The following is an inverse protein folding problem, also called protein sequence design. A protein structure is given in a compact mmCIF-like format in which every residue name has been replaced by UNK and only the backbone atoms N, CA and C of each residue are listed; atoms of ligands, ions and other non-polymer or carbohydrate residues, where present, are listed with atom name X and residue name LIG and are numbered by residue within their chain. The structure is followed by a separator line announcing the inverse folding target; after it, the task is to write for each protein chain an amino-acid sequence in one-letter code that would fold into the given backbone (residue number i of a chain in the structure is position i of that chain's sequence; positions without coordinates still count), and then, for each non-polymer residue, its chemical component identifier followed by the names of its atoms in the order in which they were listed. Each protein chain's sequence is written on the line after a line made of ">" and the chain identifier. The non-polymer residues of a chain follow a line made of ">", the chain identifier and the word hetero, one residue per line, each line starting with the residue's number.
data_IF_143714524842
#
_entry.id   IF_143714524842
#
_cell.length_a   1.000
_cell.length_b   1.000
_cell.length_c   1.000
_cell.angle_alpha   90.00
_cell.angle_beta   90.00
_cell.angle_gamma   90.00
#
_symmetry.space_group_name_H-M   'P 1'
#
loop_
_entity.id
_entity.type
_entity.pdbx_description
1 polymer ?
#
# COMPACT_ATOMS: atom_id res chain seq x y z
N UNK A 1 -20.43 67.76 -15.62
CA UNK A 1 -21.13 66.55 -16.40
C UNK A 1 -20.16 65.63 -16.43
N UNK A 2 -20.41 64.55 -15.47
CA UNK A 2 -19.79 63.67 -15.25
C UNK A 2 -20.19 62.06 -16.91
N UNK A 3 -18.88 61.98 -17.82
CA UNK A 3 -19.42 60.88 -18.53
C UNK A 3 -18.77 59.61 -17.85
N UNK A 4 -19.29 59.09 -17.21
CA UNK A 4 -19.08 57.50 -16.48
C UNK A 4 -19.47 56.76 -17.27
N UNK A 5 -18.19 56.20 -17.98
CA UNK A 5 -18.07 54.72 -18.68
C UNK A 5 -18.66 53.75 -17.64
N UNK A 6 -19.59 52.75 -18.13
CA UNK A 6 -19.93 51.41 -17.29
C UNK A 6 -18.87 50.46 -17.89
N UNK A 7 -17.95 50.19 -17.51
CA UNK A 7 -17.49 48.66 -17.88
C UNK A 7 -18.41 47.62 -17.46
N UNK A 8 -19.11 46.91 -18.64
CA UNK A 8 -19.58 45.72 -18.28
C UNK A 8 -18.73 44.36 -17.95
N UNK A 9 -18.05 44.06 -16.55
CA UNK A 9 -17.05 43.11 -16.29
C UNK A 9 -18.23 41.69 -16.95
N UNK A 10 -17.19 41.21 -17.80
CA UNK A 10 -17.61 40.19 -18.31
C UNK A 10 -17.89 38.60 -17.34
N UNK A 11 -18.41 38.19 -17.08
CA UNK A 11 -18.96 37.00 -16.21
C UNK A 11 -18.00 35.87 -17.08
N UNK A 12 -16.84 35.53 -15.71
CA UNK A 12 -16.40 34.56 -17.08
C UNK A 12 -17.27 32.70 -17.26
N UNK A 13 -17.27 32.74 -18.17
CA UNK A 13 -18.02 30.94 -19.51
C UNK A 13 -17.47 29.85 -18.53
N UNK A 14 -18.61 29.22 -17.70
CA UNK A 14 -19.32 28.30 -17.32
C UNK A 14 -17.67 26.89 -17.29
N UNK A 15 -17.43 26.75 -16.37
CA UNK A 15 -16.59 25.34 -16.27
C UNK A 15 -16.72 23.94 -17.16
N UNK A 16 -16.02 23.74 -17.77
CA UNK A 16 -16.70 22.76 -18.76
C UNK A 16 -17.35 21.80 -17.36
N UNK A 17 -18.42 21.25 -17.66
CA UNK A 17 -18.96 19.98 -17.33
C UNK A 17 -18.38 18.55 -17.87
N UNK A 18 -17.73 18.11 -17.10
CA UNK A 18 -17.07 16.63 -17.39
C UNK A 18 -18.58 15.53 -17.23
N UNK A 19 -19.47 15.23 -18.07
CA UNK A 19 -19.78 14.12 -17.80
C UNK A 19 -19.12 12.91 -16.80
N UNK A 20 -19.70 12.79 -15.78
CA UNK A 20 -19.01 11.50 -14.98
C UNK A 20 -18.69 9.99 -15.26
N UNK A 21 -17.61 9.51 -16.11
CA UNK A 21 -18.16 8.29 -16.81
C UNK A 21 -18.14 7.25 -15.86
N UNK A 22 -19.44 6.95 -15.95
CA UNK A 22 -19.97 5.47 -15.02
C UNK A 22 -19.58 3.78 -15.18
N UNK A 23 -18.08 4.11 -15.95
CA UNK A 23 -16.92 2.99 -15.86
C UNK A 23 -15.93 3.32 -14.37
N UNK A 24 -15.65 4.74 -14.45
CA UNK A 24 -14.95 5.27 -13.37
C UNK A 24 -15.21 4.83 -11.75
N UNK A 25 -16.97 4.77 -11.42
CA UNK A 25 -17.32 4.34 -10.08
C UNK A 25 -17.48 2.86 -10.21
N UNK A 26 -17.33 2.08 -11.07
CA UNK A 26 -17.72 0.83 -11.44
C UNK A 26 -17.08 -0.38 -9.64
N UNK A 27 -16.16 0.46 -8.85
CA UNK A 27 -15.50 -0.41 -7.98
C UNK A 27 -16.36 0.25 -6.80
N UNK A 28 -17.05 1.30 -6.53
CA UNK A 28 -17.68 1.66 -5.80
C UNK A 28 -19.49 1.04 -5.43
N UNK A 29 -19.43 0.71 -3.58
CA UNK A 29 -20.81 -0.41 -3.37
C UNK A 29 -21.92 0.47 -3.80
N UNK A 30 -22.75 0.03 -4.97
CA UNK A 30 -24.14 0.62 -5.30
C UNK A 30 -24.98 0.54 -4.37
N UNK A 31 -25.26 -0.27 -3.11
CA UNK A 31 -25.77 -0.51 -2.06
C UNK A 31 -25.66 1.09 -1.13
N UNK A 32 -24.29 1.51 -1.18
CA UNK A 32 -24.03 2.67 -0.46
C UNK A 32 -24.20 4.10 -1.35
N UNK A 33 -24.00 3.60 -2.65
CA UNK A 33 -23.90 5.39 -3.36
C UNK A 33 -25.27 4.79 -4.38
N UNK A 34 -26.17 5.79 -4.67
CA UNK A 34 -27.20 5.83 -5.37
C UNK A 34 -26.52 6.20 -6.97
N UNK A 35 -27.22 6.14 -8.02
CA UNK A 35 -26.79 6.84 -9.04
C UNK A 35 -26.88 8.94 -8.89
N UNK A 36 -27.55 9.11 -8.02
CA UNK A 36 -27.54 10.63 -8.18
C UNK A 36 -26.76 10.94 -7.44
N UNK A 37 -26.18 10.19 -6.50
CA UNK A 37 -24.85 10.55 -5.65
C UNK A 37 -23.64 10.37 -5.88
N UNK A 38 -23.74 9.26 -6.95
CA UNK A 38 -22.44 9.15 -7.87
C UNK A 38 -22.36 10.41 -8.82
N UNK A 39 -23.77 10.92 -9.53
CA UNK A 39 -23.43 11.98 -10.16
C UNK A 39 -23.12 13.23 -9.75
N UNK A 40 -23.31 13.56 -8.40
CA UNK A 40 -23.14 14.62 -7.42
C UNK A 40 -21.39 14.58 -6.37
N UNK A 41 -21.00 13.20 -6.49
CA UNK A 41 -19.14 12.65 -6.65
C UNK A 41 -19.32 13.78 -7.84
N UNK A 42 -18.99 13.26 -8.85
CA UNK A 42 -18.47 13.65 -10.46
C UNK A 42 -18.73 15.19 -10.40
N UNK A 43 -19.86 15.92 -10.12
CA UNK A 43 -20.28 17.18 -10.62
C UNK A 43 -19.99 18.23 -9.00
N UNK A 44 -19.56 17.31 -7.88
CA UNK A 44 -19.13 17.90 -6.85
C UNK A 44 -20.77 18.48 -5.87
N UNK A 45 -20.44 18.79 -5.14
CA UNK A 45 -21.81 19.14 -4.01
C UNK A 45 -21.91 20.50 -3.51
N UNK A 46 -22.85 21.09 -3.32
CA UNK A 46 -22.80 22.06 -2.77
C UNK A 46 -22.47 22.58 -1.88
N UNK A 47 -20.86 23.74 -1.94
CA UNK A 47 -20.64 23.66 -0.97
C UNK A 47 -19.66 23.11 -0.35
N UNK A 48 -18.65 22.15 -1.18
CA UNK A 48 -18.10 20.86 -1.32
C UNK A 48 -18.15 20.42 -0.26
N UNK A 49 -18.83 19.90 0.66
CA UNK A 49 -19.17 18.89 1.68
C UNK A 49 -20.10 18.42 1.65
N UNK A 50 -19.62 17.10 2.18
CA UNK A 50 -20.79 16.23 2.31
C UNK A 50 -21.32 16.19 3.52
N UNK A 51 -23.35 16.21 3.59
CA UNK A 51 -23.94 15.83 4.80
C UNK A 51 -24.46 14.76 4.93
N UNK A 52 -24.77 14.35 6.21
CA UNK A 52 -25.81 13.05 6.53
C UNK A 52 -24.98 11.64 5.85
N UNK A 53 -23.83 11.00 6.34
CA UNK A 53 -23.43 9.94 5.97
C UNK A 53 -23.45 8.80 6.76
N UNK A 54 -23.73 9.19 7.96
CA UNK A 54 -23.50 8.62 8.87
C UNK A 54 -25.31 7.61 8.95
N UNK A 55 -26.03 8.08 8.39
CA UNK A 55 -26.93 6.62 7.65
C UNK A 55 -27.08 5.70 6.82
N UNK A 56 -26.06 5.85 6.10
CA UNK A 56 -25.23 4.95 5.10
C UNK A 56 -24.26 3.91 5.84
N UNK A 57 -23.76 4.46 6.95
CA UNK A 57 -22.40 3.52 7.84
C UNK A 57 -23.75 2.93 8.66
N UNK A 58 -24.71 2.89 8.91
CA UNK A 58 -25.19 2.12 10.00
C UNK A 58 -25.79 0.84 9.39
N UNK A 59 -26.82 1.41 7.72
CA UNK A 59 -27.73 0.37 6.82
C UNK A 59 -27.02 -1.12 7.50
N UNK A 60 -28.17 -1.56 7.66
CA UNK A 60 -27.58 -3.32 7.81
C UNK A 60 -26.77 -3.92 6.49
N UNK A 61 -27.15 -3.28 5.34
CA UNK A 61 -26.56 -4.02 3.94
C UNK A 61 -25.13 -3.66 3.91
N UNK A 62 -25.04 -2.42 4.35
CA UNK A 62 -23.47 -1.80 4.64
C UNK A 62 -22.31 -2.55 5.45
N UNK A 63 -23.34 -2.67 6.27
CA UNK A 63 -22.68 -3.99 8.00
C UNK A 63 -22.32 -5.07 7.06
N UNK A 64 -23.31 -5.79 6.60
CA UNK A 64 -23.25 -6.89 5.95
C UNK A 64 -21.83 -7.26 4.76
N UNK A 65 -21.71 -6.18 3.87
CA UNK A 65 -21.03 -6.17 3.14
C UNK A 65 -19.73 -6.09 3.73
N UNK A 66 -19.41 -4.83 4.91
CA UNK A 66 -18.17 -4.75 5.48
C UNK A 66 -17.87 -6.00 6.08
N UNK A 67 -19.18 -6.87 6.94
CA UNK A 67 -18.70 -8.03 7.24
C UNK A 67 -18.10 -9.23 6.36
N UNK A 68 -18.51 -9.41 5.27
CA UNK A 68 -18.11 -10.27 4.14
C UNK A 68 -16.63 -9.70 3.72
N UNK A 69 -16.42 -8.66 3.52
CA UNK A 69 -15.18 -8.34 4.15
C UNK A 69 -13.74 -8.51 4.72
N UNK A 70 -14.77 -8.31 5.96
CA UNK A 70 -13.92 -8.62 7.45
C UNK A 70 -13.67 -10.62 7.19
N UNK A 71 -14.35 -10.74 7.15
CA UNK A 71 -14.48 -12.26 7.14
C UNK A 71 -13.54 -13.13 6.40
N UNK A 72 -13.65 -12.25 5.04
CA UNK A 72 -12.47 -12.70 3.53
C UNK A 72 -11.18 -12.73 3.93
N UNK A 73 -10.74 -11.76 4.68
CA UNK A 73 -9.52 -11.31 5.32
C UNK A 73 -9.20 -12.00 6.41
N UNK A 74 -9.79 -13.25 6.91
CA UNK A 74 -9.59 -14.00 7.93
C UNK A 74 -8.47 -12.96 9.37
N UNK A 75 -8.83 -11.99 9.61
CA UNK A 75 -7.99 -11.71 10.52
C UNK A 75 -7.98 -12.18 12.24
N UNK A 76 -6.74 -12.38 12.82
CA UNK A 76 -7.44 -12.43 13.92
C UNK A 76 -7.90 -11.91 15.15
N UNK A 77 -7.87 -12.46 15.86
CA UNK A 77 -9.42 -11.91 17.40
C UNK A 77 -8.39 -10.95 17.73
N UNK A 78 -9.48 -9.73 18.58
CA UNK A 78 -8.88 -8.35 18.92
C UNK A 78 -8.50 -8.56 20.73
N UNK A 79 -9.63 -7.95 21.45
CA UNK A 79 -8.88 -7.92 22.93
C UNK A 79 -10.06 -8.83 23.06
N UNK A 80 -11.06 -8.62 22.79
CA UNK A 80 -12.42 -9.04 23.23
C UNK A 80 -12.32 -10.46 22.95
N UNK A 81 -11.43 -11.22 22.24
CA UNK A 81 -10.97 -12.83 21.92
C UNK A 81 -11.88 -13.42 21.10
N UNK A 82 -13.16 -12.56 20.25
CA UNK A 82 -13.91 -13.03 19.50
C UNK A 82 -12.85 -13.00 17.85
N UNK A 83 -13.14 -14.41 17.57
CA UNK A 83 -12.99 -15.32 16.16
C UNK A 83 -14.10 -14.66 15.49
N UNK A 84 -13.10 -14.69 13.73
CA UNK A 84 -14.04 -14.60 12.82
C UNK A 84 -15.19 -15.90 12.96
N UNK A 85 -15.05 -17.22 13.32
CA UNK A 85 -15.87 -18.07 13.15
C UNK A 85 -16.57 -17.93 14.04
N UNK A 86 -16.56 -17.59 15.71
CA UNK A 86 -17.70 -16.79 16.64
C UNK A 86 -17.96 -15.68 16.46
N UNK A 87 -17.77 -14.82 15.54
CA UNK A 87 -18.86 -13.80 15.04
C UNK A 87 -20.03 -14.14 14.23
N UNK A 88 -19.41 -15.13 13.31
CA UNK A 88 -20.35 -15.93 11.81
C UNK A 88 -21.35 -16.21 12.45
N UNK A 89 -21.37 -17.40 13.50
CA UNK A 89 -22.18 -17.95 14.08
C UNK A 89 -23.17 -17.47 14.66
N UNK A 90 -23.28 -15.79 15.01
CA UNK A 90 -24.29 -15.13 15.32
C UNK A 90 -24.09 -14.09 14.78
N UNK A 91 -23.50 -13.44 13.47
CA UNK A 91 -23.65 -12.31 12.79
C UNK A 91 -24.95 -11.59 12.47
N UNK A 92 -26.57 -12.39 12.43
CA UNK A 92 -27.43 -11.87 12.44
C UNK A 92 -27.71 -10.63 13.29
N UNK A 93 -27.13 -11.52 14.49
CA UNK A 93 -27.88 -10.50 15.81
C UNK A 93 -26.51 -9.69 15.87
N UNK A 94 -25.55 -9.93 15.85
CA UNK A 94 -24.32 -9.06 15.94
C UNK A 94 -24.24 -7.70 15.33
N UNK A 95 -24.59 -7.78 14.06
CA UNK A 95 -25.08 -7.00 13.16
C UNK A 95 -25.92 -5.77 13.43
N UNK A 96 -27.55 -6.38 13.81
CA UNK A 96 -28.64 -5.68 14.16
C UNK A 96 -28.45 -4.85 15.36
N UNK A 97 -27.31 -5.53 16.36
CA UNK A 97 -26.91 -4.54 17.18
C UNK A 97 -26.14 -3.42 16.86
N UNK A 98 -24.97 -4.04 16.17
CA UNK A 98 -24.34 -2.63 15.94
C UNK A 98 -25.23 -1.39 14.64
N UNK A 99 -25.96 -2.12 14.14
CA UNK A 99 -27.18 -0.97 13.15
C UNK A 99 -27.68 0.05 14.25
N UNK A 100 -28.00 -0.34 15.18
CA UNK A 100 -28.89 0.03 16.30
C UNK A 100 -27.71 1.22 17.64
N UNK A 101 -26.82 0.53 17.85
CA UNK A 101 -26.12 1.19 18.55
C UNK A 101 -25.28 2.28 17.70
N UNK A 102 -25.02 2.11 16.53
CA UNK A 102 -24.77 3.17 15.83
C UNK A 102 -25.98 3.95 15.40
N UNK A 103 -27.46 3.85 14.57
CA UNK A 103 -28.05 4.60 14.72
C UNK A 103 -28.65 5.55 15.97
N UNK A 104 -28.51 5.35 17.10
CA UNK A 104 -28.36 5.62 18.53
C UNK A 104 -27.43 6.28 19.31
N UNK A 105 -26.07 6.35 18.44
CA UNK A 105 -24.67 6.95 18.52
C UNK A 105 -24.20 6.67 20.10
N UNK A 106 -24.65 5.23 20.50
CA UNK A 106 -24.15 4.55 21.62
C UNK A 106 -22.69 3.56 21.24
N UNK A 107 -22.77 3.59 20.17
CA UNK A 107 -21.43 2.71 19.75
C UNK A 107 -20.16 3.66 20.15
N UNK A 108 -19.24 2.88 20.68
CA UNK A 108 -18.00 3.19 21.48
C UNK A 108 -17.14 2.48 21.19
N UNK A 109 -15.88 2.83 20.39
CA UNK A 109 -14.70 2.04 19.94
C UNK A 109 -14.23 1.39 20.43
N UNK A 110 -13.65 0.02 21.21
CA UNK A 110 -12.88 -0.78 21.97
C UNK A 110 -11.84 -0.64 21.97
N UNK A 111 -10.82 -0.41 23.09
CA UNK A 111 -9.13 -0.84 22.96
C UNK A 111 -9.05 -1.71 21.99
N UNK A 112 -7.47 -1.61 21.11
CA UNK A 112 -6.83 -1.70 20.29
C UNK A 112 -5.76 -2.69 20.66
N UNK A 113 -5.92 -3.92 20.39
CA UNK A 113 -4.60 -4.95 20.91
C UNK A 113 -3.41 -4.85 20.45
N UNK A 114 -2.53 -4.32 21.17
CA UNK A 114 -0.88 -4.35 19.97
C UNK A 114 -0.25 -5.32 20.06
N UNK A 115 0.71 -5.84 18.96
CA UNK A 115 1.16 -7.01 18.73
C UNK A 115 2.26 -7.14 17.86
N UNK A 116 3.79 -7.11 18.22
CA UNK A 116 5.23 -6.87 17.76
C UNK A 116 5.10 -7.99 16.33
N UNK A 117 4.94 -7.35 15.78
CA UNK A 117 5.22 -8.13 14.39
C UNK A 117 6.76 -7.91 14.07
N UNK A 118 7.95 -9.13 14.00
CA UNK A 118 9.19 -8.78 13.39
C UNK A 118 9.48 -8.24 12.12
N UNK A 119 9.95 -7.61 11.99
CA UNK A 119 10.88 -7.00 10.72
C UNK A 119 12.05 -7.82 10.20
N UNK A 120 12.31 -7.69 9.04
CA UNK A 120 13.57 -8.05 8.53
C UNK A 120 14.55 -6.97 9.33
N UNK A 121 15.45 -7.39 9.79
CA UNK A 121 16.87 -6.59 10.74
C UNK A 121 16.59 -6.68 11.77
N UNK A 122 15.90 -7.29 12.46
CA UNK A 122 15.95 -7.11 14.30
C UNK A 122 15.15 -6.39 14.76
N UNK A 123 14.25 -5.28 14.05
CA UNK A 123 13.19 -4.45 14.20
C UNK A 123 12.01 -4.90 14.42
N UNK A 124 11.14 -4.55 15.12
CA UNK A 124 9.72 -4.78 15.32
C UNK A 124 8.68 -3.88 14.69
N UNK A 125 7.43 -4.24 14.23
CA UNK A 125 6.69 -3.48 13.56
C UNK A 125 5.75 -3.16 14.58
N UNK A 126 4.61 -2.42 15.24
CA UNK A 126 3.83 -2.50 16.22
C UNK A 126 2.68 -2.95 15.19
N UNK A 127 1.70 -3.71 15.68
CA UNK A 127 0.61 -3.97 14.70
C UNK A 127 -1.12 -3.61 15.97
N UNK A 128 -1.59 -3.13 15.19
CA UNK A 128 -3.33 -2.73 16.41
C UNK A 128 -4.27 -3.48 15.60
N UNK A 129 -5.04 -4.89 16.48
CA UNK A 129 -5.74 -5.73 16.53
C UNK A 129 -6.79 -4.77 16.91
N UNK A 130 -7.72 -4.12 16.08
CA UNK A 130 -8.94 -3.87 16.54
C UNK A 130 -10.26 -4.85 16.49
N UNK A 131 -11.15 -5.04 17.40
CA UNK A 131 -12.29 -6.29 17.76
C UNK A 131 -12.75 -6.12 15.81
N UNK A 132 -13.91 -7.18 16.05
CA UNK A 132 -13.99 -8.27 15.31
C UNK A 132 -15.19 -6.83 14.64
N UNK A 133 -16.16 -6.67 15.89
CA UNK A 133 -16.77 -5.16 15.82
C UNK A 133 -16.62 -4.15 15.06
N UNK A 134 -15.16 -3.61 15.78
CA UNK A 134 -14.39 -2.35 15.04
C UNK A 134 -14.37 -2.32 13.74
N UNK A 135 -13.65 -3.70 13.06
CA UNK A 135 -13.49 -3.71 11.99
C UNK A 135 -13.95 -4.09 11.03
N UNK A 136 -15.47 -3.95 11.51
CA UNK A 136 -16.82 -4.04 10.77
C UNK A 136 -17.45 -2.44 10.56
N UNK A 137 -17.28 -1.72 11.38
CA UNK A 137 -17.39 -0.42 11.38
C UNK A 137 -16.52 0.12 10.84
N UNK A 138 -14.98 0.02 11.12
CA UNK A 138 -14.57 1.10 9.86
C UNK A 138 -14.59 0.43 8.38
N UNK A 139 -14.65 -0.60 8.16
CA UNK A 139 -15.10 -1.28 7.01
C UNK A 139 -16.55 -0.60 6.54
N UNK A 140 -17.15 -0.18 7.07
CA UNK A 140 -18.38 0.27 6.58
C UNK A 140 -18.45 1.97 6.50
N UNK A 141 -17.75 2.70 7.70
CA UNK A 141 -17.20 3.73 7.13
C UNK A 141 -16.56 4.19 6.54
N UNK A 142 -15.16 3.20 5.65
CA UNK A 142 -14.69 3.65 4.70
C UNK A 142 -15.39 3.14 3.13
N UNK A 143 -16.11 2.21 3.45
CA UNK A 143 -16.62 2.34 2.02
C UNK A 143 -17.89 3.19 1.96
N UNK A 144 -18.15 4.38 2.68
CA UNK A 144 -18.79 5.50 2.74
C UNK A 144 -18.22 6.36 1.91
N UNK A 145 -16.89 6.99 3.17
CA UNK A 145 -15.68 8.12 2.62
C UNK A 145 -15.06 8.04 1.68
N UNK A 146 -14.10 6.85 1.17
CA UNK A 146 -13.21 6.17 0.35
C UNK A 146 -13.97 6.84 -1.30
N UNK A 147 -15.01 7.35 -1.47
CA UNK A 147 -15.22 7.56 -3.01
C UNK A 147 -14.90 9.07 -2.89
N UNK A 148 -15.08 10.00 -1.69
CA UNK A 148 -15.17 11.14 -1.92
C UNK A 148 -13.90 11.81 -1.77
N UNK A 149 -13.00 10.91 -1.28
CA UNK A 149 -11.63 11.34 -0.92
C UNK A 149 -11.01 10.37 -2.27
N UNK A 150 -11.14 9.81 -2.96
CA UNK A 150 -10.60 9.45 -3.87
C UNK A 150 -10.64 10.00 -5.02
N UNK A 151 -12.31 10.56 -5.92
CA UNK A 151 -12.03 11.30 -6.81
C UNK A 151 -11.25 13.10 -6.44
N UNK A 152 -10.87 13.38 -5.09
CA UNK A 152 -10.12 14.53 -4.97
C UNK A 152 -8.63 14.08 -4.89
N UNK A 153 -8.14 12.88 -5.00
CA UNK A 153 -6.97 12.23 -4.88
C UNK A 153 -6.41 12.46 -6.18
N UNK A 154 -4.86 13.13 -6.19
CA UNK A 154 -4.15 13.11 -7.62
C UNK A 154 -3.61 11.78 -8.22
N UNK A 155 -3.41 11.89 -9.37
CA UNK A 155 -2.88 10.70 -10.39
C UNK A 155 -1.48 10.38 -9.78
N UNK A 156 -0.89 10.50 -9.61
CA UNK A 156 0.71 10.68 -8.87
C UNK A 156 0.93 9.66 -7.40
N UNK A 157 -0.59 9.47 -6.92
CA UNK A 157 -0.42 9.17 -5.59
C UNK A 157 -1.20 7.52 -6.39
N UNK A 158 -0.54 5.91 -5.74
CA UNK A 158 -1.17 5.19 -6.00
C UNK A 158 -1.03 3.84 -4.63
N UNK A 159 -0.57 4.61 -3.50
CA UNK A 159 -0.51 3.60 -2.69
C UNK A 159 -2.14 3.40 -1.77
N UNK A 160 -2.50 2.26 -1.52
CA UNK A 160 -4.01 1.75 -0.92
C UNK A 160 -5.02 2.37 -1.50
N UNK A 161 -5.09 2.77 -3.04
CA UNK A 161 -6.23 3.35 -3.65
C UNK A 161 -6.89 2.05 -4.41
N UNK A 162 -8.40 2.38 -4.72
CA UNK A 162 -9.07 1.23 -5.47
C UNK A 162 -8.19 1.32 -7.06
N UNK A 163 -7.93 0.18 -7.86
CA UNK A 163 -7.46 0.40 -9.43
C UNK A 163 -6.23 0.22 -9.39
N UNK A 164 -5.19 0.62 -8.45
CA UNK A 164 -4.31 1.52 -8.24
C UNK A 164 -3.32 0.40 -7.43
N UNK A 165 -2.08 0.00 -7.93
CA UNK A 165 -1.07 -0.94 -7.70
C UNK A 165 0.47 -0.48 -7.91
N UNK A 166 1.45 -0.87 -7.13
CA UNK A 166 2.84 -0.60 -7.04
C UNK A 166 3.35 -0.85 -8.50
N UNK A 167 2.58 -1.73 -9.65
CA UNK A 167 3.11 -1.81 -10.93
C UNK A 167 3.03 -0.38 -11.45
N UNK A 168 1.99 0.35 -11.51
CA UNK A 168 1.22 1.66 -12.34
C UNK A 168 2.42 2.48 -11.52
N UNK A 169 2.53 2.61 -10.35
CA UNK A 169 3.58 3.33 -9.65
C UNK A 169 5.14 3.82 -10.69
N UNK A 170 5.49 2.10 -10.53
CA UNK A 170 6.70 1.45 -10.93
C UNK A 170 6.74 2.05 -13.15
N UNK A 171 5.76 2.00 -13.61
CA UNK A 171 5.24 2.22 -14.83
C UNK A 171 5.78 4.04 -15.28
N UNK A 172 5.17 4.55 -14.24
CA UNK A 172 4.93 6.27 -14.21
C UNK A 172 6.54 6.10 -13.93
N UNK A 173 7.16 6.31 -13.14
CA UNK A 173 8.76 5.80 -12.83
C UNK A 173 9.65 5.82 -14.03
N UNK A 174 9.17 4.46 -14.58
CA UNK A 174 10.04 4.20 -15.49
C UNK A 174 9.40 5.00 -17.12
N UNK A 175 8.73 5.40 -17.26
CA UNK A 175 8.44 7.12 -18.35
C UNK A 175 9.00 8.06 -17.77
N UNK A 176 8.56 8.48 -16.80
CA UNK A 176 9.57 9.71 -16.59
C UNK A 176 11.24 9.21 -16.53
N UNK A 177 11.75 8.66 -16.38
CA UNK A 177 13.13 7.90 -16.36
C UNK A 177 13.25 8.07 -18.12
N UNK A 178 12.56 7.29 -18.53
CA UNK A 178 12.85 7.71 -20.43
C UNK A 178 12.72 9.13 -20.57
N UNK A 179 11.61 9.95 -20.59
CA UNK A 179 11.64 11.77 -20.81
C UNK A 179 13.15 12.17 -20.40
N UNK A 180 13.50 11.75 -19.30
CA UNK A 180 14.87 12.50 -19.03
C UNK A 180 15.12 12.76 -17.72
N UNK A 181 14.03 12.84 -16.50
CA UNK A 181 13.71 13.09 -15.67
C UNK A 181 14.85 12.16 -14.47
N UNK A 182 15.86 12.43 -14.99
CA UNK A 182 17.21 11.74 -14.46
C UNK A 182 17.96 11.50 -12.67
N UNK A 183 17.52 12.74 -12.01
CA UNK A 183 17.93 13.41 -10.72
C UNK A 183 16.13 12.76 -9.90
N UNK A 184 16.77 12.51 -9.05
CA UNK A 184 16.04 11.37 -7.89
C UNK A 184 15.67 12.05 -7.03
N UNK A 185 15.19 12.52 -6.04
CA UNK A 185 14.61 12.82 -4.45
C UNK A 185 13.93 11.01 -4.10
N UNK A 186 14.87 10.76 -3.12
CA UNK A 186 14.61 9.43 -2.22
C UNK A 186 13.82 9.82 -1.31
N UNK A 187 12.82 10.37 -0.85
CA UNK A 187 12.67 10.60 0.69
C UNK A 187 11.69 9.60 1.14
N UNK A 188 11.85 9.24 2.66
CA UNK A 188 11.00 8.12 3.79
C UNK A 188 10.73 9.21 4.63
N UNK A 189 9.11 9.16 4.79
CA UNK A 189 8.79 9.59 6.05
C UNK A 189 9.14 8.55 7.64
N UNK A 190 9.82 9.12 8.02
CA UNK A 190 10.27 9.09 9.67
C UNK A 190 8.91 8.25 10.46
N UNK A 191 8.91 7.09 10.88
CA UNK A 191 7.42 6.50 11.40
C UNK A 191 6.02 7.04 11.23
N UNK A 192 5.70 7.44 9.72
CA UNK A 192 4.69 8.51 8.99
C UNK A 192 3.28 7.94 10.48
N UNK A 193 2.97 6.58 10.33
CA UNK A 193 1.53 6.58 10.60
C UNK A 193 0.96 6.22 11.99
N UNK A 194 2.49 6.62 12.64
CA UNK A 194 2.87 6.80 14.38
C UNK A 194 2.96 8.41 14.65
N UNK A 195 3.34 8.83 13.61
CA UNK A 195 3.22 10.89 13.87
C UNK A 195 2.29 11.84 13.46
N UNK A 196 1.06 11.13 12.18
CA UNK A 196 0.17 11.90 12.04
C UNK A 196 -0.53 12.81 13.04
N UNK A 197 -0.44 13.72 13.20
CA UNK A 197 -1.27 15.02 14.39
C UNK A 197 -2.37 14.54 14.10
N UNK A 198 -3.42 14.65 15.06
CA UNK A 198 -4.98 14.36 15.35
C UNK A 198 -5.77 15.35 14.81
N UNK A 199 -5.31 16.42 15.52
CA UNK A 199 -6.15 17.28 15.24
C UNK A 199 -5.87 18.28 13.77
N UNK A 200 -4.80 18.02 13.02
CA UNK A 200 -4.47 18.24 11.18
C UNK A 200 -5.44 17.24 10.64
N UNK A 201 -5.24 15.84 11.31
CA UNK A 201 -6.34 15.39 10.40
C UNK A 201 -7.51 15.03 10.07
N UNK A 202 -7.95 15.21 11.29
CA UNK A 202 -9.40 15.43 11.23
C UNK A 202 -9.68 17.21 10.11
N UNK A 203 -9.37 18.04 10.51
CA UNK A 203 -9.63 19.42 9.71
C UNK A 203 -9.36 19.32 8.44
N UNK A 204 -8.63 18.18 7.93
CA UNK A 204 -8.82 17.80 6.76
C UNK A 204 -9.75 16.86 6.14
N UNK A 205 -10.09 15.81 6.97
CA UNK A 205 -11.11 15.17 6.72
C UNK A 205 -12.63 16.26 7.02
N UNK A 206 -12.68 17.40 7.86
CA UNK A 206 -13.87 18.41 8.15
C UNK A 206 -14.21 19.54 6.70
N UNK A 207 -12.69 19.29 6.43
CA UNK A 207 -13.05 20.26 4.70
C UNK A 207 -13.75 19.39 3.71
N UNK A 208 -14.10 18.04 3.64
CA UNK A 208 -15.33 17.43 2.68
C UNK A 208 -16.24 16.99 3.20
N UNK A 209 -16.00 16.54 4.75
CA UNK A 209 -17.41 15.83 5.30
C UNK A 209 -17.82 16.69 6.97
N UNK A 210 -19.31 16.91 6.50
CA UNK A 210 -19.70 17.82 8.00
C UNK A 210 -20.96 16.89 8.64
N UNK A 211 -20.82 15.75 8.33
CA UNK A 211 -21.06 14.24 9.90
C UNK A 211 -20.88 14.78 10.84
N UNK A 212 -21.25 15.32 11.48
CA UNK A 212 -21.00 15.38 13.25
C UNK A 212 -20.37 14.11 13.91
N UNK A 213 -21.48 13.08 13.63
CA UNK A 213 -21.61 11.84 14.13
C UNK A 213 -20.51 10.94 13.75
N UNK A 214 -19.93 11.38 12.42
CA UNK A 214 -19.28 10.21 11.41
C UNK A 214 -17.87 10.62 12.00
N UNK A 215 -17.38 12.50 12.07
CA UNK A 215 -16.47 13.21 12.85
C UNK A 215 -16.36 12.21 14.05
N UNK A 216 -17.01 12.18 14.80
CA UNK A 216 -16.93 12.12 16.14
C UNK A 216 -16.55 10.10 16.15
N UNK A 217 -16.68 9.76 15.37
CA UNK A 217 -16.06 8.03 15.31
C UNK A 217 -14.80 8.48 14.99
N UNK A 218 -15.00 8.15 14.08
CA UNK A 218 -13.19 8.87 13.38
C UNK A 218 -12.22 9.37 14.21
N UNK A 219 -12.56 10.23 15.20
CA UNK A 219 -11.97 10.80 16.18
C UNK A 219 -11.54 9.80 17.19
N UNK A 220 -13.16 9.11 17.62
CA UNK A 220 -12.85 8.26 18.43
C UNK A 220 -11.81 6.98 18.49
N UNK A 221 -11.54 6.79 17.04
CA UNK A 221 -10.57 5.57 16.44
C UNK A 221 -8.93 6.16 16.68
N UNK A 222 -8.90 7.19 16.64
CA UNK A 222 -8.07 7.44 16.79
C UNK A 222 -7.39 8.10 17.92
N UNK A 223 -8.44 8.19 19.03
CA UNK A 223 -8.04 8.42 20.30
C UNK A 223 -8.43 7.05 21.43
N UNK A 224 -8.45 5.78 20.71
CA UNK A 224 -8.76 4.33 21.18
C UNK A 224 -7.31 4.04 21.95
N UNK A 225 -7.79 3.67 22.91
CA UNK A 225 -6.62 3.00 24.29
C UNK A 225 -6.17 1.64 23.24
N UNK A 226 -4.47 1.65 23.54
CA UNK A 226 -4.03 0.65 23.27
C UNK A 226 -3.62 0.05 24.11
N UNK A 227 -3.76 -1.61 24.14
CA UNK A 227 -3.09 -2.33 25.24
C UNK A 227 -2.47 -3.41 24.63
N UNK A 228 -1.10 -3.14 25.29
CA UNK A 228 -0.06 -3.91 25.03
C UNK A 228 0.38 -4.59 26.05
N UNK A 229 0.19 -6.01 26.01
CA UNK A 229 0.31 -7.11 27.67
C UNK A 229 -0.41 -6.62 28.83
N UNK A 230 0.30 -6.17 29.56
CA UNK A 230 -0.38 -5.19 31.05
C UNK A 230 -0.52 -3.73 30.69
N UNK A 231 0.03 -2.97 29.53
CA UNK A 231 -0.03 -1.83 29.48
C UNK A 231 -1.29 -1.07 28.90
N UNK A 232 -1.66 -0.16 29.27
CA UNK A 232 -2.75 0.34 28.86
C UNK A 232 -2.70 2.19 28.59
N UNK A 233 -2.48 2.24 27.48
CA UNK A 233 -2.44 4.22 27.00
C UNK A 233 -3.23 4.30 25.63
N UNK A 234 -3.79 5.67 25.86
CA UNK A 234 -4.09 6.66 24.85
C UNK A 234 -3.09 7.45 24.23
N UNK A 235 -2.81 7.26 22.71
CA UNK A 235 -2.13 7.81 22.05
C UNK A 235 -2.79 9.06 21.29
N UNK A 236 -1.61 10.12 21.37
CA UNK A 236 -1.90 11.44 21.33
C UNK A 236 -1.39 11.73 19.76
N UNK A 237 -0.79 10.95 18.96
CA UNK A 237 -0.76 10.82 17.65
C UNK A 237 -0.90 10.16 16.94
N UNK A 238 -0.86 9.99 15.50
CA UNK A 238 -0.91 8.72 14.71
C UNK A 238 -2.38 7.64 14.58
N UNK A 239 -2.05 7.07 13.67
CA UNK A 239 -3.28 5.77 13.33
C UNK A 239 -3.20 4.72 13.73
N UNK A 240 -4.00 3.75 14.24
CA UNK A 240 -3.89 2.59 14.34
C UNK A 240 -3.35 1.71 13.43
N UNK A 241 -1.99 1.60 13.42
CA UNK A 241 -1.44 0.92 11.91
C UNK A 241 -1.80 -1.02 11.86
N UNK A 242 -2.80 -1.09 11.04
CA UNK A 242 -3.47 -2.32 10.77
C UNK A 242 -4.79 -2.23 11.24
N UNK A 243 -5.75 -1.27 11.52
CA UNK A 243 -7.22 -0.53 11.17
C UNK A 243 -7.20 -0.42 9.99
N UNK A 244 -8.17 -0.89 9.74
CA UNK A 244 -8.70 -0.63 7.80
C UNK A 244 -9.08 0.75 7.59
N UNK A 245 -9.14 1.62 8.30
CA UNK A 245 -9.57 2.57 7.87
C UNK A 245 -8.00 3.53 7.94
N UNK A 246 -6.91 3.11 8.78
CA UNK A 246 -5.94 3.94 8.38
C UNK A 246 -4.88 4.54 7.52
N UNK A 247 -5.10 3.40 5.93
CA UNK A 247 -4.54 3.82 4.83
C UNK A 247 -5.09 4.39 4.50
N UNK A 248 -5.75 4.91 4.26
CA UNK A 248 -7.11 6.20 3.89
C UNK A 248 -6.71 7.61 4.80
N UNK A 249 -6.76 6.96 5.78
CA UNK A 249 -6.57 8.45 6.86
C UNK A 249 -4.79 8.86 6.04
N UNK A 250 -3.79 8.10 5.87
CA UNK A 250 -2.74 8.46 5.75
C UNK A 250 -2.60 9.41 4.08
N UNK A 251 -3.43 8.96 3.26
CA UNK A 251 -3.63 9.15 2.14
C UNK A 251 -4.17 10.99 2.17
N UNK A 252 -5.46 10.43 2.90
CA UNK A 252 -6.00 12.42 2.90
C UNK A 252 -5.03 12.70 3.61
N UNK A 253 -4.25 12.81 4.67
CA UNK A 253 -3.15 13.72 5.57
C UNK A 253 -2.02 14.24 4.26
N UNK A 254 -1.77 13.29 3.57
CA UNK A 254 -0.39 13.71 2.96
C UNK A 254 -0.90 14.14 1.06
N UNK A 255 -1.95 14.18 0.81
CA UNK A 255 -2.80 14.83 -0.15
C UNK A 255 -2.25 15.83 -0.40
N UNK A 256 -2.21 17.04 0.14
CA UNK A 256 -2.16 18.24 0.19
C UNK A 256 -0.37 18.38 -0.64
N UNK A 257 0.50 17.52 0.12
CA UNK A 257 1.44 17.37 -0.64
C UNK A 257 1.60 17.28 -1.81
N UNK A 258 0.80 15.91 -2.68
CA UNK A 258 0.98 15.99 -3.85
C UNK A 258 0.01 16.82 -4.72
N UNK A 259 -0.58 17.75 -4.50
CA UNK A 259 -1.40 19.18 -5.24
C UNK A 259 -0.13 19.96 -5.04
N UNK A 260 0.76 20.32 -4.13
CA UNK A 260 1.67 21.32 -3.69
C UNK A 260 2.45 20.91 -4.85
N UNK A 261 2.94 19.69 -4.51
CA UNK A 261 3.73 19.48 -5.77
C UNK A 261 3.65 19.39 -7.18
N UNK A 262 2.71 19.11 -7.31
CA UNK A 262 2.22 19.23 -9.03
C UNK A 262 1.56 20.59 -9.01
N UNK A 263 1.32 21.32 -8.41
CA UNK A 263 0.89 23.13 -9.00
C UNK A 263 2.61 23.22 -8.81
N UNK A 264 3.63 23.03 -8.48
CA UNK A 264 4.95 23.87 -8.88
C UNK A 264 5.66 22.68 -9.74
N UNK A 265 4.83 21.90 -10.29
CA UNK A 265 5.69 20.98 -11.86
C UNK A 265 6.12 20.33 -11.20
N UNK A 266 6.53 19.47 -10.09
CA UNK A 266 7.60 18.72 -10.00
C UNK A 266 6.80 17.16 -10.13
N UNK A 267 7.72 16.29 -11.00
CA UNK A 267 6.74 15.07 -11.28
C UNK A 267 7.22 14.06 -10.21
N UNK A 268 6.12 13.97 -9.29
CA UNK A 268 6.53 13.42 -8.18
C UNK A 268 5.79 11.73 -8.03
N UNK A 269 6.28 10.40 -8.19
CA UNK A 269 5.02 9.39 -7.43
C UNK A 269 5.26 8.94 -6.09
N UNK A 270 4.03 8.94 -5.61
CA UNK A 270 3.96 8.44 -4.02
C UNK A 270 3.10 6.93 -3.87
N UNK A 271 3.69 6.19 -3.38
CA UNK A 271 3.30 4.86 -2.70
C UNK A 271 2.84 4.96 -1.25
N UNK A 272 1.72 5.11 -0.43
CA UNK A 272 1.45 5.34 0.81
C UNK A 272 2.82 6.41 1.37
N UNK A 273 3.80 6.27 2.11
CA UNK A 273 4.16 7.17 2.78
C UNK A 273 5.75 7.05 2.20
N UNK A 274 6.50 5.79 0.93
CA UNK A 274 7.29 5.84 0.31
C UNK A 274 7.28 6.83 -1.21
N UNK A 275 7.83 8.40 -1.51
CA UNK A 275 7.55 8.84 -2.73
C UNK A 275 8.73 9.19 -3.35
N UNK A 276 8.78 9.29 -4.57
CA UNK A 276 9.90 9.91 -5.23
C UNK A 276 10.04 11.17 -6.11
N UNK A 277 10.59 11.86 -6.11
CA UNK A 277 10.56 13.22 -7.38
C UNK A 277 11.20 13.17 -8.45
N UNK A 278 10.98 12.93 -9.30
CA UNK A 278 11.65 12.90 -9.85
C UNK A 278 11.75 14.23 -11.01
N UNK A 279 13.31 14.80 -11.44
CA UNK A 279 13.60 16.12 -12.06
C UNK A 279 14.74 15.84 -13.06
N UNK A 280 14.91 16.88 -13.87
CA UNK A 280 15.28 16.76 -14.93
C UNK A 280 17.10 17.30 -14.23
N UNK A 281 17.34 18.29 -13.47
CA UNK A 281 18.62 18.86 -12.76
C UNK A 281 18.70 18.74 -11.41
N UNK A 282 20.03 18.54 -11.17
CA UNK A 282 20.11 18.47 -9.28
C UNK A 282 19.62 19.42 -8.67
N UNK A 283 19.65 20.41 -9.05
CA UNK A 283 19.31 21.97 -8.51
C UNK A 283 17.59 21.73 -8.51
N UNK A 284 17.02 21.60 -9.59
CA UNK A 284 15.54 21.41 -8.92
C UNK A 284 15.04 20.02 -8.53
N UNK A 285 15.76 19.06 -8.14
CA UNK A 285 15.65 18.09 -7.07
C UNK A 285 16.57 18.56 -5.72
N UNK A 286 17.28 19.47 -5.74
CA UNK A 286 17.75 19.99 -4.15
C UNK A 286 16.48 20.86 -3.86
N UNK A 287 16.05 21.62 -4.55
CA UNK A 287 14.85 22.67 -4.51
C UNK A 287 13.77 21.74 -3.77
N UNK A 288 13.55 20.78 -4.61
CA UNK A 288 11.85 20.06 -4.14
C UNK A 288 12.36 19.44 -2.97
N UNK A 289 13.34 18.50 -2.36
CA UNK A 289 13.83 18.30 -0.97
C UNK A 289 13.59 19.73 -0.16
N UNK A 290 13.86 20.77 -0.44
CA UNK A 290 13.93 21.50 0.47
C UNK A 290 12.31 21.65 0.82
N UNK A 291 11.68 22.10 -0.21
CA UNK A 291 10.16 22.17 -0.01
C UNK A 291 9.07 21.22 0.40
N UNK A 292 9.68 19.61 -0.03
CA UNK A 292 9.29 18.77 1.23
C UNK A 292 9.61 18.99 2.39
N UNK A 293 10.96 19.65 2.62
CA UNK A 293 10.92 19.13 4.47
C UNK A 293 10.31 20.70 5.55
N UNK A 294 10.22 21.39 4.50
CA UNK A 294 9.47 22.87 4.50
C UNK A 294 8.01 22.20 4.99
N UNK A 295 7.14 21.56 4.14
CA UNK A 295 5.98 20.95 4.32
C UNK A 295 5.72 20.11 5.37
N UNK A 296 6.34 19.30 5.51
CA UNK A 296 6.55 18.09 6.25
C UNK A 296 6.80 18.68 7.66
N UNK A 297 7.41 19.84 7.95
CA UNK A 297 7.81 20.34 9.28
C UNK A 297 6.71 21.23 9.64
N UNK A 298 6.38 21.74 8.67
CA UNK A 298 4.93 22.46 8.98
C UNK A 298 3.92 21.55 9.22
N UNK A 299 3.60 20.61 8.85
CA UNK A 299 2.69 19.57 9.30
C UNK A 299 3.52 18.53 10.42
N UNK A 300 3.91 19.28 11.05
CA UNK A 300 4.84 18.18 12.16
C UNK A 300 4.66 16.98 12.15
N UNK A 301 4.97 16.48 10.75
CA UNK A 301 6.07 15.47 10.29
C UNK A 301 7.41 15.12 9.63
N UNK A 302 8.38 14.53 10.16
CA UNK A 302 9.66 14.53 9.90
C UNK A 302 10.26 13.45 8.78
N UNK A 303 11.13 13.72 7.88
CA UNK A 303 11.68 12.64 6.93
C UNK A 303 12.78 12.18 7.76
N UNK A 304 13.14 10.81 6.80
CA UNK A 304 14.20 10.33 7.99
C UNK A 304 15.85 10.41 7.32
N UNK A 305 16.43 10.70 8.22
CA UNK A 305 17.69 11.35 7.52
C UNK A 305 18.38 10.58 6.56
N UNK A 306 18.68 9.56 7.29
CA UNK A 306 19.51 8.54 6.58
C UNK A 306 19.16 8.23 5.42
N UNK A 307 17.44 7.83 5.27
CA UNK A 307 17.13 7.35 3.97
C UNK A 307 16.55 8.34 3.21
N UNK A 308 16.72 9.68 2.93
CA UNK A 308 16.56 10.59 2.20
C UNK A 308 17.86 11.14 1.40
N UNK A 309 17.40 10.72 0.39
CA UNK A 309 19.07 11.18 -0.38
C UNK A 309 18.45 11.58 -2.01
N UNK A 310 19.25 12.80 -2.32
CA UNK A 310 19.39 13.06 -4.05
C UNK A 310 20.26 12.39 -4.58
N UNK A 311 20.10 12.00 -6.55
CA UNK A 311 20.58 11.15 -6.81
C UNK A 311 20.35 10.91 -8.49
N UNK A 312 21.78 10.99 -9.44
CA UNK A 312 21.44 10.84 -10.45
C UNK A 312 21.53 9.45 -10.84
N UNK A 313 20.36 9.06 -11.05
CA UNK A 313 20.15 7.40 -11.72
C UNK A 313 20.95 7.27 -12.54
N UNK A 314 21.58 8.00 -14.05
CA UNK A 314 22.06 7.61 -14.74
C UNK A 314 23.83 7.35 -14.55
N UNK A 315 24.31 7.27 -12.80
CA UNK A 315 25.00 7.15 -12.17
C UNK A 315 25.11 5.79 -11.76
N UNK A 316 26.33 5.00 -11.64
CA UNK A 316 26.28 3.72 -10.61
C UNK A 316 26.98 4.32 -9.51
N UNK A 317 26.08 3.70 -8.31
CA UNK A 317 26.36 4.45 -6.76
C UNK A 317 25.33 5.31 -6.45
N UNK A 318 24.75 6.24 -7.85
CA UNK A 318 23.64 7.26 -7.22
C UNK A 318 22.47 6.93 -7.53
N UNK A 319 21.89 5.27 -7.91
CA UNK A 319 20.41 5.09 -7.92
C UNK A 319 19.79 5.48 -6.39
N UNK A 320 18.07 4.90 -7.06
CA UNK A 320 17.20 5.14 -5.61
C UNK A 320 16.69 3.58 -5.36
N UNK A 321 15.68 3.25 -4.50
CA UNK A 321 15.18 2.33 -4.66
C UNK A 321 13.98 2.26 -4.20
N UNK A 322 13.11 2.22 -4.80
CA UNK A 322 11.67 2.01 -4.93
C UNK A 322 10.87 1.19 -5.10
N UNK A 323 10.05 1.24 -4.21
CA UNK A 323 8.70 -0.73 -4.13
C UNK A 323 9.74 -1.99 -4.80
N UNK A 324 10.77 -1.85 -4.02
CA UNK A 324 11.40 -3.34 -3.83
C UNK A 324 12.62 -3.47 -4.99
N UNK A 325 12.51 -2.11 -5.89
CA UNK A 325 13.31 -1.97 -7.01
C UNK A 325 14.30 -0.99 -7.24
N UNK A 326 15.62 -1.04 -7.77
CA UNK A 326 16.69 -0.91 -7.21
C UNK A 326 17.04 -0.19 -8.87
N UNK A 327 16.66 1.46 -8.84
CA UNK A 327 16.60 2.32 -10.72
C UNK A 327 18.41 2.63 -10.60
N UNK A 328 18.92 2.12 -11.36
CA UNK A 328 20.55 2.65 -11.75
C UNK A 328 21.06 2.27 -12.77
N UNK A 329 22.22 3.00 -13.51
CA UNK A 329 22.59 3.43 -14.66
C UNK A 329 21.72 2.91 -15.82
N UNK A 330 20.65 3.36 -16.05
CA UNK A 330 19.40 2.93 -17.08
C UNK A 330 18.93 1.98 -16.87
N UNK A 331 19.21 1.33 -15.85
CA UNK A 331 18.65 -0.05 -15.52
C UNK A 331 17.64 -0.19 -14.11
N UNK A 332 16.99 -1.20 -14.67
CA UNK A 332 16.09 -1.72 -13.26
C UNK A 332 16.56 -3.09 -12.45
N UNK A 333 16.88 -2.95 -11.60
CA UNK A 333 17.55 -4.59 -10.54
C UNK A 333 16.43 -4.76 -9.42
N UNK A 334 16.67 -5.84 -9.11
CA UNK A 334 15.88 -5.78 -7.81
C UNK A 334 16.61 -5.69 -6.53
N UNK A 335 15.73 -5.20 -5.63
CA UNK A 335 16.73 -4.34 -4.34
C UNK A 335 17.45 -5.83 -3.78
N UNK A 336 18.36 -5.35 -3.05
CA UNK A 336 19.46 -6.82 -2.43
C UNK A 336 18.28 -6.92 -1.65
N UNK A 337 18.15 -6.54 -0.25
CA UNK A 337 17.19 -6.73 0.57
C UNK A 337 15.88 -7.52 0.10
N UNK A 338 15.48 -7.75 -0.71
CA UNK A 338 14.10 -8.31 -1.74
C UNK A 338 14.57 -9.73 -2.06
N UNK A 339 16.02 -9.60 -2.81
CA UNK A 339 16.98 -10.48 -2.99
C UNK A 339 17.25 -11.77 -2.15
N UNK A 340 17.82 -11.39 -0.77
CA UNK A 340 18.20 -11.73 0.67
C UNK A 340 16.71 -12.41 0.62
N UNK A 341 15.78 -11.86 1.16
CA UNK A 341 14.45 -12.37 1.62
C UNK A 341 14.09 -13.72 0.68
N UNK A 342 14.12 -13.51 -0.75
CA UNK A 342 14.25 -15.13 -1.25
C UNK A 342 15.29 -15.78 -1.19
N UNK A 343 16.21 -15.74 -1.51
CA UNK A 343 17.19 -16.59 -0.88
C UNK A 343 17.15 -17.29 0.41
N UNK A 344 16.51 -16.54 1.60
CA UNK A 344 16.40 -17.15 3.09
C UNK A 344 15.08 -17.82 2.78
N UNK A 345 14.08 -17.42 2.53
CA UNK A 345 13.08 -18.58 2.22
C UNK A 345 13.44 -19.90 1.38
N UNK A 346 13.57 -19.23 0.37
CA UNK A 346 14.57 -20.81 -0.54
C UNK A 346 15.20 -21.52 0.54
N UNK A 347 16.05 -20.79 0.99
CA UNK A 347 17.04 -21.70 2.28
C UNK A 347 16.00 -22.45 3.53
N UNK A 348 15.07 -21.90 3.48
CA UNK A 348 14.35 -22.60 4.91
C UNK A 348 13.67 -23.86 4.32
N UNK A 349 12.83 -23.62 3.24
CA UNK A 349 12.40 -25.03 1.98
C UNK A 349 13.42 -25.84 1.68
N UNK A 350 14.63 -25.69 1.82
CA UNK A 350 15.59 -26.33 0.70
C UNK A 350 16.64 -26.98 2.04
N UNK A 351 16.18 -27.31 3.25
CA UNK A 351 16.94 -27.69 4.64
C UNK A 351 17.27 -29.25 4.53
N UNK A 352 19.00 -29.30 4.19
CA UNK A 352 19.58 -30.49 3.72
C UNK A 352 18.80 -31.67 4.44
N UNK A 353 18.63 -31.58 5.87
CA UNK A 353 18.40 -32.34 6.65
C UNK A 353 16.33 -33.12 6.40
N UNK A 354 15.58 -32.32 5.58
CA UNK A 354 14.73 -32.37 5.09
C UNK A 354 14.47 -34.22 4.80
N UNK A 355 13.54 -34.92 4.85
CA UNK A 355 13.13 -36.30 4.60
C UNK A 355 12.59 -36.12 3.69
N UNK A 356 11.50 -35.18 2.77
CA UNK A 356 10.70 -35.35 1.63
C UNK A 356 11.39 -35.01 0.62
N UNK A 357 10.54 -36.07 -0.41
CA UNK A 357 11.13 -36.40 -1.89
C UNK A 357 11.35 -34.74 -2.59
N UNK A 358 12.67 -34.75 -3.89
CA UNK A 358 12.36 -33.59 -4.02
C UNK A 358 11.27 -32.92 -5.13
N UNK A 359 10.71 -33.86 -5.72
CA UNK A 359 9.25 -33.50 -6.51
C UNK A 359 8.18 -32.81 -5.14
N UNK A 360 8.45 -32.98 -3.81
CA UNK A 360 7.44 -31.96 -3.29
C UNK A 360 7.81 -30.77 -2.48
N UNK A 361 9.11 -30.93 -2.23
CA UNK A 361 9.90 -29.68 -2.50
C UNK A 361 9.95 -28.79 -3.48
N UNK A 362 10.13 -29.22 -4.60
CA UNK A 362 9.58 -28.59 -5.96
C UNK A 362 8.53 -27.47 -6.60
N UNK A 363 7.52 -28.83 -6.05
CA UNK A 363 5.89 -28.13 -6.06
C UNK A 363 5.40 -27.04 -5.01
N UNK A 364 6.30 -27.19 -3.97
CA UNK A 364 6.24 -25.80 -2.67
C UNK A 364 6.84 -24.90 -2.97
N UNK A 365 8.01 -25.49 -3.77
CA UNK A 365 8.75 -23.85 -4.20
C UNK A 365 8.23 -22.76 -5.47
N UNK A 366 7.43 -23.78 -6.69
CA UNK A 366 6.51 -23.40 -7.68
C UNK A 366 5.71 -22.17 -7.32
N UNK A 367 4.81 -22.08 -6.87
CA UNK A 367 4.07 -20.63 -6.16
C UNK A 367 4.69 -19.73 -5.69
N UNK A 368 5.60 -19.72 -5.10
CA UNK A 368 6.34 -18.64 -4.45
C UNK A 368 7.59 -18.34 -5.56
N UNK A 369 8.22 -19.04 -6.17
CA UNK A 369 9.16 -18.57 -7.51
C UNK A 369 7.93 -17.76 -8.27
N UNK A 370 7.25 -18.36 -8.76
CA UNK A 370 6.06 -17.40 -10.15
C UNK A 370 5.96 -16.83 -9.40
N UNK A 371 5.17 -16.53 -8.02
CA UNK A 371 4.90 -14.81 -7.21
C UNK A 371 5.93 -14.16 -7.74
N UNK A 372 6.78 -14.32 -7.18
CA UNK A 372 8.31 -13.46 -7.59
C UNK A 372 8.56 -13.27 -7.89
N UNK A 373 8.68 -13.86 -9.45
CA UNK A 373 8.87 -13.60 -10.67
C UNK A 373 7.58 -12.40 -11.10
N UNK A 374 6.42 -12.97 -11.09
CA UNK A 374 5.28 -11.78 -11.52
C UNK A 374 5.44 -10.63 -10.93
N UNK A 375 6.14 -10.14 -9.95
CA UNK A 375 6.42 -9.25 -9.36
C UNK A 375 7.38 -8.37 -9.80
N UNK A 376 8.69 -9.50 -10.00
CA UNK A 376 9.92 -8.48 -10.47
C UNK A 376 10.44 -8.85 -11.66
N UNK A 377 9.38 -9.63 -13.27
CA UNK A 377 9.71 -9.64 -14.22
C UNK A 377 10.50 -8.96 -15.02
N UNK A 378 10.36 -7.57 -14.42
CA UNK A 378 10.86 -5.98 -15.55
C UNK A 378 12.08 -5.57 -15.02
N UNK A 379 12.76 -6.54 -13.76
CA UNK A 379 14.04 -6.50 -13.70
C UNK A 379 15.03 -6.80 -14.51
N UNK A 380 16.32 -6.23 -14.84
CA UNK A 380 17.30 -6.82 -15.65
C UNK A 380 17.73 -8.15 -15.44
N UNK A 381 17.86 -8.60 -17.05
CA UNK A 381 17.77 -9.67 -17.42
C UNK A 381 18.69 -10.54 -16.86
N UNK A 382 19.90 -10.35 -16.14
CA UNK A 382 21.22 -11.03 -15.48
C UNK A 382 20.86 -11.29 -14.27
N UNK A 383 19.92 -10.96 -13.80
CA UNK A 383 19.18 -11.74 -12.46
C UNK A 383 18.74 -12.37 -11.99
N UNK A 384 18.06 -13.12 -13.14
CA UNK A 384 17.81 -14.36 -13.08
C UNK A 384 18.35 -15.47 -13.07
N UNK A 385 19.38 -15.33 -13.93
CA UNK A 385 20.36 -16.97 -14.11
C UNK A 385 21.13 -16.99 -12.79
N UNK A 386 21.37 -15.84 -11.57
CA UNK A 386 22.11 -16.04 -10.51
C UNK A 386 20.89 -16.88 -9.58
N UNK A 387 19.94 -16.38 -9.30
CA UNK A 387 18.47 -16.78 -8.53
C UNK A 387 18.52 -18.63 -8.97
N UNK A 388 18.32 -18.40 -10.18
CA UNK A 388 17.74 -20.27 -10.88
C UNK A 388 19.54 -21.05 -10.72
N UNK A 389 20.42 -20.51 -10.52
CA UNK A 389 21.91 -21.38 -10.06
C UNK A 389 21.68 -21.48 -9.02
N UNK A 390 21.51 -20.43 -8.10
CA UNK A 390 21.44 -20.53 -6.13
C UNK A 390 20.25 -21.56 -6.06
N UNK A 391 18.82 -21.52 -6.33
CA UNK A 391 18.06 -23.12 -6.34
C UNK A 391 18.68 -23.93 -6.66
N UNK A 392 19.03 -24.51 -7.58
CA UNK A 392 19.31 -25.79 -8.20
C UNK A 392 20.72 -26.11 -7.20
N UNK A 393 21.58 -25.24 -7.49
CA UNK A 393 23.12 -25.67 -6.65
C UNK A 393 22.09 -26.26 -5.17
N UNK A 394 20.92 -25.64 -4.24
CA UNK A 394 20.52 -26.01 -3.26
C UNK A 394 19.98 -27.44 -3.38
N UNK A 395 19.04 -27.69 -4.56
CA UNK A 395 18.18 -28.83 -4.78
C UNK A 395 19.64 -29.71 -5.20
N UNK A 396 20.52 -29.77 -5.60
CA UNK A 396 21.76 -30.97 -6.06
C UNK A 396 22.75 -31.10 -4.22
N UNK A 397 22.52 -30.03 -3.76
CA UNK A 397 23.19 -30.23 -2.07
C UNK A 397 22.10 -31.04 -1.09
N UNK A 398 20.76 -31.05 -1.91
CA UNK A 398 19.80 -31.98 -0.73
C UNK A 398 20.27 -33.63 -1.12
N UNK A 399 19.92 -33.79 -2.58
CA UNK A 399 20.50 -34.75 -3.56
C UNK A 399 21.43 -35.04 -3.00
N UNK A 400 22.76 -34.78 -2.99
CA UNK A 400 23.84 -35.28 -2.11
C UNK A 400 23.76 -36.09 -0.90
N UNK A 401 23.32 -34.66 -0.11
CA UNK A 401 22.54 -35.63 1.72
C UNK A 401 21.94 -36.56 1.17
N UNK A 402 21.09 -37.27 0.91
CA UNK A 402 20.01 -38.09 0.33
C UNK A 402 21.34 -39.23 -0.13
N UNK A 403 21.95 -38.94 -0.84
CA UNK A 403 23.13 -39.99 -1.12
C UNK A 403 24.03 -40.04 -0.15
N UNK A 404 24.17 -39.70 1.16
CA UNK A 404 25.21 -39.54 2.14
C UNK A 404 26.48 -39.28 1.65
N UNK A 405 26.25 -38.22 0.49
CA UNK A 405 27.91 -37.84 0.36
C UNK A 405 27.74 -36.58 0.76
N UNK A 406 28.85 -36.15 1.02
CA UNK A 406 29.27 -34.59 1.18
C UNK A 406 29.31 -33.24 0.47
N UNK A 407 29.29 -32.66 0.79
CA UNK A 407 29.64 -31.12 -0.49
C UNK A 407 28.28 -30.55 -0.47
N UNK A 408 27.98 -29.33 -1.47
CA UNK A 408 27.00 -28.51 -1.44
C UNK A 408 26.59 -28.53 -2.93
N UNK A 409 27.03 -29.67 -3.65
CA UNK A 409 26.43 -29.62 -4.92
C UNK A 409 27.08 -28.71 -6.18
N UNK A 410 28.19 -28.35 -5.85
CA UNK A 410 29.22 -27.68 -6.69
C UNK A 410 30.09 -28.09 -8.19
N UNK A 411 30.59 -29.52 -7.59
CA UNK A 411 31.26 -29.83 -8.50
C UNK A 411 30.71 -30.20 -10.40
N UNK A 412 31.56 -30.26 -11.03
CA UNK A 412 31.46 -31.24 -12.55
C UNK A 412 30.17 -31.98 -12.22
N UNK A 413 30.70 -33.20 -11.62
CA UNK A 413 30.50 -34.61 -11.62
C UNK A 413 28.71 -34.45 -10.87
N UNK A 414 28.30 -33.37 -9.65
CA UNK A 414 27.01 -33.28 -10.02
C UNK A 414 26.37 -31.91 -10.40
N UNK A 415 27.00 -31.76 -11.53
CA UNK A 415 26.16 -31.01 -12.87
C UNK A 415 26.36 -31.93 -13.42
N UNK A 416 27.12 -32.69 -14.18
CA UNK A 416 26.79 -33.85 -15.57
C UNK A 416 25.64 -34.95 -14.49
N UNK A 417 26.05 -35.40 -13.07
CA UNK A 417 24.61 -36.20 -12.97
C UNK A 417 23.12 -35.48 -12.79
N UNK A 418 23.27 -34.51 -11.98
CA UNK A 418 22.02 -33.65 -12.14
C UNK A 418 21.98 -32.57 -12.95
N UNK A 419 21.63 -32.17 -13.94
CA UNK A 419 21.53 -31.36 -15.57
C UNK A 419 20.73 -30.37 -14.71
N UNK A 420 20.35 -29.42 -15.61
CA UNK A 420 19.63 -28.64 -15.43
C UNK A 420 18.29 -28.98 -15.86
N UNK A 421 18.51 -29.92 -16.82
CA UNK A 421 17.07 -31.22 -17.38
C UNK A 421 16.70 -31.86 -16.78
N UNK A 422 17.37 -32.43 -15.37
CA UNK A 422 16.71 -33.10 -14.54
C UNK A 422 16.12 -32.45 -13.55
N UNK A 423 16.09 -31.11 -13.06
CA UNK A 423 15.14 -30.46 -12.45
C UNK A 423 13.99 -29.70 -13.42
N UNK A 424 14.51 -29.56 -14.46
CA UNK A 424 13.00 -29.31 -15.33
C UNK A 424 12.69 -30.38 -15.64
N UNK A 425 12.22 -31.44 -15.61
CA UNK A 425 11.39 -32.85 -16.48
C UNK A 425 10.95 -32.66 -14.39
N UNK A 426 11.41 -32.56 -13.66
CA UNK A 426 10.56 -32.43 -11.85
C UNK A 426 9.70 -31.38 -12.21
N UNK A 427 9.37 -30.53 -12.86
CA UNK A 427 8.75 -29.56 -12.95
C UNK A 427 9.20 -28.24 -12.20
N UNK A 428 10.82 -28.11 -12.30
CA UNK A 428 11.29 -26.88 -11.75
C UNK A 428 10.68 -25.86 -12.20
N UNK A 429 10.05 -24.35 -11.67
CA UNK A 429 9.90 -23.35 -12.26
C UNK A 429 11.33 -22.79 -12.48
N UNK A 430 12.12 -21.69 -13.66
CA UNK A 430 12.80 -21.22 -14.24
C UNK A 430 12.77 -19.75 -14.30
N UNK A 431 12.98 -18.90 -13.84
CA UNK A 431 12.95 -17.61 -13.41
C UNK A 431 13.35 -17.05 -15.21
N UNK A 432 14.44 -17.61 -15.52
CA UNK A 432 15.25 -17.73 -16.97
C UNK A 432 14.79 -17.73 -17.79
N UNK A 433 13.76 -18.92 -17.89
CA UNK A 433 12.89 -19.33 -18.68
C UNK A 433 11.44 -18.74 -18.66
N UNK A 434 10.53 -18.48 -18.20
CA UNK A 434 10.07 -17.84 -17.92
C UNK A 434 9.69 -16.09 -18.62
N UNK A 435 10.64 -15.45 -18.50
CA UNK A 435 11.38 -14.42 -18.52
C UNK A 435 11.60 -14.38 -20.29
N UNK A 436 12.35 -15.36 -20.77
CA UNK A 436 12.19 -15.72 -22.46
C UNK A 436 10.90 -16.14 -23.17
N UNK A 437 9.80 -16.51 -22.65
CA UNK A 437 8.83 -16.35 -23.04
C UNK A 437 7.96 -15.44 -22.94
N UNK A 438 8.12 -15.13 -21.96
CA UNK A 438 7.30 -13.44 -21.75
C UNK A 438 7.86 -12.76 -22.76
N UNK A 439 9.04 -12.57 -23.26
CA UNK A 439 9.62 -11.69 -24.14
C UNK A 439 9.15 -12.24 -25.95
N UNK A 440 8.86 -13.50 -25.77
CA UNK A 440 8.63 -13.77 -27.01
C UNK A 440 7.44 -14.02 -27.37
N UNK A 441 6.79 -13.77 -26.79
CA UNK A 441 4.92 -13.03 -26.38
C UNK A 441 4.74 -11.68 -26.87
N UNK A 442 5.81 -10.96 -27.02
CA UNK A 442 5.45 -9.23 -27.10
C UNK A 442 6.39 -9.29 -28.98
#
# INVERSE_FOLDING_TARGET
>A
MNESESETVAVPLRAKQAESDPAQWAWVDREVWTDRMLAALGNGVKGNKWFSLIDKVYRLSTLQAAWQQVQGNKGSAGIDWQSIEGFAAHEARYLSELCRQLEQGEYRPQAVRRVEIPKAGGKTRPLGIPTVKDRIVQTAVKRVIEPIFEQEFEDTSYGFRPGRGCKDALRQVDALLKEGYTHVVDADLQGYFDSIPHEGLMDRIAAHISDGRLLALLKGWLQQDIVQEMRRWTPTTGTPQGAVISPLLANVYLHPLDVKMKAQGYRMVRYADDFVILCETASQAQEALEQVRQWVAQNGLSLHPDKTHVGDCTQRGQGFEFLGYRFEAGRRWVRDKSLKGLKDKVREKTKRTRGESLRVVIKELGPMLKGWFGYFKHAYKSTFPSIDGFIRRRLRAMLRKQQKSPGMGKSQVDHKRWPNEYFAQLGLFTMTQARMQASQSR
#
